data_IF_621883840676
#
_entry.id   IF_621883840676
#
_cell.length_a   1.000
_cell.length_b   1.000
_cell.length_c   1.000
_cell.angle_alpha   90.00
_cell.angle_beta   90.00
_cell.angle_gamma   90.00
#
_symmetry.space_group_name_H-M   'P 1'
#
loop_
_entity.id
_entity.type
_entity.pdbx_description
1 polymer ?
#
# COMPACT_ATOMS: atom_id res chain seq x y z
N UNK A 1 10.94 -7.87 2.39
CA UNK A 1 11.38 -7.42 3.65
C UNK A 1 10.66 -6.29 3.81
N UNK A 2 10.17 -5.33 3.06
CA UNK A 2 9.72 -4.03 2.89
C UNK A 2 7.85 -4.22 2.66
N UNK A 3 7.71 -5.60 1.59
CA UNK A 3 6.19 -5.40 1.81
C UNK A 3 5.40 -5.95 3.25
N UNK A 4 6.32 -6.93 4.45
CA UNK A 4 5.83 -7.43 5.30
C UNK A 4 5.77 -6.25 6.59
N UNK A 5 7.01 -5.66 6.26
CA UNK A 5 7.22 -4.13 7.19
C UNK A 5 6.01 -2.80 7.32
N UNK A 6 6.23 -2.66 5.82
CA UNK A 6 4.51 -2.12 4.92
C UNK A 6 3.26 -2.81 4.90
N UNK A 7 2.71 -3.97 5.03
CA UNK A 7 1.97 -4.02 6.04
C UNK A 7 1.37 -3.96 7.37
N UNK A 8 2.04 -3.74 7.88
CA UNK A 8 2.41 -3.14 9.46
C UNK A 8 1.10 -2.10 9.81
N UNK A 9 1.43 -0.98 9.34
CA UNK A 9 0.58 0.46 9.45
C UNK A 9 -0.76 0.19 8.53
N UNK A 10 -1.10 -0.57 8.23
CA UNK A 10 -2.01 -0.77 7.11
C UNK A 10 -3.34 -0.33 7.46
N UNK A 11 -4.53 0.79 7.31
CA UNK A 11 -5.13 0.99 7.60
C UNK A 11 -6.80 -0.34 8.22
N UNK A 12 -6.71 -0.62 7.21
CA UNK A 12 -7.53 -1.65 6.91
C UNK A 12 -7.55 -2.62 8.04
N UNK A 13 -6.18 -3.05 8.52
CA UNK A 13 -6.56 -4.17 9.64
C UNK A 13 -6.63 -3.67 10.81
N UNK A 14 -6.03 -2.24 11.13
CA UNK A 14 -6.29 -1.59 12.27
C UNK A 14 -7.89 -1.71 12.72
N UNK A 15 -8.53 -1.26 11.68
CA UNK A 15 -10.02 -0.82 11.66
C UNK A 15 -10.82 -1.81 11.65
N UNK A 16 -10.66 -3.27 11.24
CA UNK A 16 -10.92 -4.45 11.59
C UNK A 16 -10.71 -4.87 12.92
N UNK A 17 -9.30 -4.79 13.57
CA UNK A 17 -8.59 -5.30 15.47
C UNK A 17 -9.78 -4.54 16.16
N UNK A 18 -9.55 -3.04 16.15
CA UNK A 18 -10.04 -2.35 16.42
C UNK A 18 -11.81 -2.39 16.77
N UNK A 19 -12.48 -2.97 15.39
CA UNK A 19 -14.05 -3.60 15.86
C UNK A 19 -14.30 -4.75 16.54
N UNK A 20 -13.23 -5.56 16.78
CA UNK A 20 -13.39 -6.77 17.33
C UNK A 20 -13.73 -6.21 18.80
N UNK A 21 -14.88 -7.22 19.52
CA UNK A 21 -15.87 -6.72 20.90
C UNK A 21 -14.56 -7.57 21.97
N UNK A 22 -13.37 -7.77 21.68
CA UNK A 22 -11.95 -7.98 22.91
C UNK A 22 -11.01 -8.30 22.26
N UNK A 23 -10.01 -7.83 23.23
CA UNK A 23 -8.51 -7.76 23.01
C UNK A 23 -8.37 -9.07 22.93
N UNK A 24 -8.50 -10.46 23.27
CA UNK A 24 -8.09 -11.55 22.88
C UNK A 24 -8.80 -12.33 21.85
N UNK A 25 -9.83 -11.85 21.31
CA UNK A 25 -10.65 -12.35 20.01
C UNK A 25 -9.96 -11.70 18.92
N UNK A 26 -9.26 -10.15 19.16
CA UNK A 26 -8.69 -9.91 17.78
C UNK A 26 -7.20 -10.22 17.69
N UNK A 27 -6.70 -10.45 18.95
CA UNK A 27 -4.81 -11.86 18.81
C UNK A 27 -5.71 -13.14 18.27
N UNK A 28 -6.79 -14.22 18.05
CA UNK A 28 -6.86 -15.36 17.82
C UNK A 28 -7.34 -15.01 16.40
N UNK A 29 -7.89 -14.01 16.07
CA UNK A 29 -8.04 -13.65 14.34
C UNK A 29 -6.88 -13.02 13.49
N UNK A 30 -6.35 -12.63 14.41
CA UNK A 30 -4.66 -12.54 13.81
C UNK A 30 -3.85 -13.65 13.66
N UNK A 31 -3.52 -13.96 14.70
CA UNK A 31 -3.08 -15.61 14.48
C UNK A 31 -3.68 -16.66 13.77
N UNK A 32 -4.94 -16.28 13.89
CA UNK A 32 -5.89 -17.70 12.56
C UNK A 32 -5.76 -17.04 10.96
N UNK A 33 -5.58 -15.78 10.75
CA UNK A 33 -5.58 -15.13 9.62
C UNK A 33 -3.69 -15.25 9.17
N UNK A 34 -3.01 -15.16 9.98
CA UNK A 34 -1.21 -15.51 9.46
C UNK A 34 -1.37 -16.92 9.15
N UNK A 35 -1.93 -18.07 9.99
CA UNK A 35 -1.85 -19.17 9.23
C UNK A 35 -2.38 -19.58 8.35
N UNK A 36 -4.28 -18.81 7.75
CA UNK A 36 -4.94 -18.82 7.02
C UNK A 36 -4.11 -18.71 5.88
N UNK A 37 -3.45 -17.42 5.26
CA UNK A 37 -2.70 -16.52 4.54
C UNK A 37 -1.34 -17.88 4.06
N UNK A 38 -0.61 -18.21 4.85
CA UNK A 38 0.35 -19.65 4.57
C UNK A 38 -0.75 -20.68 3.79
N UNK A 39 -2.27 -21.14 4.60
CA UNK A 39 -2.59 -21.95 4.18
C UNK A 39 -3.07 -21.89 2.10
N UNK A 40 -3.68 -20.20 2.05
CA UNK A 40 -4.24 -20.22 0.86
C UNK A 40 -3.02 -19.52 -0.32
N UNK A 41 -1.62 -19.75 0.10
CA UNK A 41 -0.51 -19.25 -0.81
C UNK A 41 -0.51 -20.87 -1.34
N UNK A 42 -1.18 -22.44 -0.63
CA UNK A 42 -1.01 -23.34 -1.83
C UNK A 42 -1.61 -23.31 -3.08
N UNK A 43 -2.96 -23.31 -2.56
CA UNK A 43 -3.62 -22.60 -4.31
C UNK A 43 -2.83 -22.22 -5.47
N UNK A 44 -2.59 -21.07 -4.50
CA UNK A 44 -2.29 -19.71 -5.74
C UNK A 44 -0.67 -20.21 -6.11
N UNK A 45 0.08 -21.24 -5.68
CA UNK A 45 1.48 -21.86 -6.46
C UNK A 45 0.88 -22.90 -7.40
N UNK A 46 -0.08 -23.75 -6.87
CA UNK A 46 -0.65 -25.18 -7.41
C UNK A 46 -1.01 -24.86 -8.83
N UNK A 47 -2.02 -23.14 -9.04
CA UNK A 47 -2.34 -22.75 -10.08
C UNK A 47 -1.54 -22.28 -11.09
N UNK A 48 -0.50 -21.30 -10.27
CA UNK A 48 0.96 -21.32 -11.52
C UNK A 48 1.41 -22.33 -11.72
N UNK A 49 2.13 -23.56 -10.98
CA UNK A 49 2.74 -24.77 -11.59
C UNK A 49 1.82 -25.06 -12.52
N UNK A 50 0.46 -25.80 -12.28
CA UNK A 50 -0.57 -25.90 -13.35
C UNK A 50 -0.45 -25.15 -14.98
N UNK A 51 -0.54 -24.21 -14.53
CA UNK A 51 -0.37 -23.11 -15.59
C UNK A 51 1.09 -23.08 -16.76
N UNK A 52 2.21 -23.84 -16.06
CA UNK A 52 3.57 -23.83 -16.52
C UNK A 52 3.53 -25.08 -16.66
N UNK A 53 3.22 -26.36 -16.55
CA UNK A 53 3.15 -27.56 -17.25
C UNK A 53 2.08 -27.90 -18.37
N UNK A 54 1.15 -26.95 -18.19
CA UNK A 54 0.38 -27.04 -19.58
C UNK A 54 0.58 -27.01 -20.58
N UNK A 55 0.44 -27.79 -21.21
CA UNK A 55 0.78 -27.30 -23.29
C UNK A 55 -0.63 -26.65 -23.55
N UNK A 56 -0.44 -25.48 -23.77
CA UNK A 56 -1.24 -24.45 -24.45
C UNK A 56 -1.81 -24.34 -25.49
N UNK A 57 -0.95 -25.62 -26.39
CA UNK A 57 -1.11 -25.42 -28.20
C UNK A 57 -2.62 -27.03 -27.66
N UNK A 58 -2.79 -27.30 -26.76
CA UNK A 58 -3.84 -28.43 -27.31
C UNK A 58 -4.90 -27.62 -26.45
N UNK A 59 -5.36 -26.40 -25.98
CA UNK A 59 -5.63 -25.63 -25.53
C UNK A 59 -6.63 -24.75 -26.88
N UNK A 60 -7.63 -24.00 -25.92
CA UNK A 60 -8.58 -23.25 -27.08
C UNK A 60 -7.55 -21.60 -27.10
N UNK A 61 -7.09 -21.52 -26.16
CA UNK A 61 -6.13 -20.23 -26.30
C UNK A 61 -4.80 -20.28 -26.81
N UNK A 62 -4.43 -21.65 -27.66
CA UNK A 62 -3.23 -21.82 -28.48
C UNK A 62 -1.53 -20.77 -27.91
N UNK A 63 -0.98 -20.81 -28.89
CA UNK A 63 0.32 -20.10 -28.74
C UNK A 63 0.67 -18.77 -29.63
N UNK A 64 1.55 -18.41 -28.99
CA UNK A 64 2.84 -18.42 -27.51
C UNK A 64 1.82 -18.33 -26.52
N UNK A 65 2.76 -18.79 -25.44
CA UNK A 65 2.37 -19.33 -23.99
C UNK A 65 1.67 -17.66 -23.27
N UNK A 66 0.84 -17.75 -22.15
CA UNK A 66 0.87 -16.82 -21.60
C UNK A 66 2.11 -16.09 -21.05
N UNK A 67 2.91 -16.79 -20.85
CA UNK A 67 4.38 -16.58 -20.17
C UNK A 67 5.07 -15.36 -20.96
N UNK A 68 4.94 -16.37 -22.12
CA UNK A 68 5.79 -15.39 -23.70
C UNK A 68 4.83 -14.42 -24.20
N UNK A 69 3.90 -14.27 -24.12
CA UNK A 69 2.80 -13.21 -24.44
C UNK A 69 2.83 -11.49 -23.49
N UNK A 70 3.24 -11.97 -21.86
CA UNK A 70 3.64 -11.39 -21.10
C UNK A 70 2.05 -10.89 -19.86
N UNK A 71 1.34 -12.16 -20.30
CA UNK A 71 -0.12 -12.32 -19.49
C UNK A 71 0.18 -12.79 -17.96
N UNK A 72 1.28 -12.59 -17.49
CA UNK A 72 1.57 -13.50 -16.45
C UNK A 72 0.78 -13.16 -15.47
N UNK A 73 0.23 -11.77 -15.19
CA UNK A 73 -0.33 -11.78 -14.22
C UNK A 73 -1.96 -12.01 -14.34
N UNK A 74 -2.22 -12.36 -15.50
CA UNK A 74 -3.69 -13.13 -15.85
C UNK A 74 -3.92 -14.68 -15.53
N UNK A 75 -2.81 -15.62 -15.00
CA UNK A 75 -2.71 -16.51 -15.40
C UNK A 75 -3.80 -17.48 -14.16
N UNK A 76 -4.01 -16.93 -13.39
CA UNK A 76 -5.41 -17.31 -12.39
C UNK A 76 -6.79 -17.65 -13.21
N UNK A 77 -7.08 -16.12 -13.64
CA UNK A 77 -8.36 -16.45 -14.27
C UNK A 77 -8.00 -16.67 -15.93
N UNK A 78 -7.22 -17.32 -16.48
CA UNK A 78 -6.69 -17.90 -17.83
C UNK A 78 -6.84 -19.60 -17.43
N UNK A 79 -6.37 -19.52 -16.89
CA UNK A 79 -5.78 -21.10 -15.77
C UNK A 79 -7.60 -21.82 -15.78
N UNK A 80 -8.73 -20.86 -15.24
CA UNK A 80 -9.57 -21.22 -14.62
C UNK A 80 -10.99 -21.23 -15.88
N UNK A 81 -10.22 -20.48 -17.31
CA UNK A 81 -11.10 -19.70 -18.15
C UNK A 81 -10.87 -21.06 -18.98
N UNK A 82 -9.53 -21.56 -19.30
CA UNK A 82 -9.66 -22.46 -20.48
C UNK A 82 -8.94 -24.12 -20.10
N UNK A 83 -8.78 -24.09 -18.67
CA UNK A 83 -8.51 -26.01 -17.97
C UNK A 83 -9.73 -26.47 -17.83
N UNK A 84 -10.60 -25.19 -16.87
CA UNK A 84 -11.87 -25.86 -15.96
C UNK A 84 -13.29 -26.22 -17.15
N UNK A 85 -13.72 -27.19 -16.85
CA UNK A 85 -15.50 -26.96 -17.25
C UNK A 85 -15.92 -25.91 -17.08
N UNK A 86 -17.41 -25.40 -17.95
CA UNK A 86 -17.77 -24.15 -18.09
C UNK A 86 -18.48 -23.56 -16.25
N UNK A 87 -18.91 -24.38 -15.50
CA UNK A 87 -19.63 -24.24 -14.24
C UNK A 87 -18.65 -24.08 -13.32
N UNK A 88 -17.45 -24.84 -13.63
CA UNK A 88 -16.62 -23.88 -12.42
C UNK A 88 -15.50 -22.90 -12.94
N UNK A 89 -15.32 -22.85 -14.10
CA UNK A 89 -14.95 -21.18 -14.68
C UNK A 89 -15.62 -20.08 -14.48
N UNK A 90 -17.23 -20.49 -14.66
CA UNK A 90 -18.02 -19.01 -14.49
C UNK A 90 -17.97 -19.13 -12.53
N UNK A 91 -17.61 -19.73 -11.85
CA UNK A 91 -18.63 -19.94 -9.99
C UNK A 91 -16.68 -19.79 -9.78
N UNK A 92 -15.56 -19.77 -10.82
CA UNK A 92 -13.59 -19.51 -9.61
C UNK A 92 -13.82 -17.96 -10.44
N UNK A 93 -14.03 -17.51 -11.47
CA UNK A 93 -14.17 -16.06 -12.34
C UNK A 93 -15.09 -15.45 -11.40
N UNK A 94 -16.26 -15.89 -11.02
CA UNK A 94 -17.01 -15.07 -10.11
C UNK A 94 -16.56 -14.88 -8.77
N UNK A 95 -15.97 -15.60 -8.30
CA UNK A 95 -15.36 -15.75 -6.76
C UNK A 95 -13.99 -14.89 -6.94
N UNK A 96 -13.21 -14.33 -8.12
CA UNK A 96 -12.06 -14.12 -8.08
C UNK A 96 -12.60 -12.47 -8.22
N UNK A 97 -13.50 -11.98 -8.86
CA UNK A 97 -14.28 -10.88 -8.98
C UNK A 97 -14.91 -10.41 -7.41
N UNK A 98 -15.74 -11.41 -7.04
CA UNK A 98 -16.39 -11.45 -5.64
C UNK A 98 -15.08 -11.02 -4.78
N UNK A 99 -14.25 -11.64 -4.38
CA UNK A 99 -12.65 -11.30 -3.51
C UNK A 99 -11.77 -9.95 -3.49
N UNK A 100 -11.74 -9.48 -5.15
CA UNK A 100 -11.12 -8.32 -5.68
C UNK A 100 -11.91 -7.23 -5.26
N UNK A 101 -13.15 -7.37 -5.71
CA UNK A 101 -14.41 -6.12 -4.99
C UNK A 101 -14.32 -6.21 -3.33
N UNK A 102 -14.26 -7.11 -2.56
CA UNK A 102 -14.58 -7.18 -1.25
C UNK A 102 -13.05 -6.09 -0.89
N UNK A 103 -11.84 -6.75 -1.46
CA UNK A 103 -10.84 -5.76 -0.64
C UNK A 103 -10.67 -4.28 -1.23
N UNK A 104 -11.59 -4.01 -2.62
CA UNK A 104 -11.19 -2.45 -3.28
C UNK A 104 -12.63 -1.64 -2.15
N UNK A 105 -13.31 -2.59 -2.05
CA UNK A 105 -14.36 -1.59 -0.98
C UNK A 105 -14.03 -1.76 0.69
N UNK A 106 -13.12 -2.20 0.71
CA UNK A 106 -12.50 -2.33 2.45
C UNK A 106 -11.63 -1.02 2.16
N UNK A 107 -10.75 -1.03 0.96
CA UNK A 107 -9.85 0.14 0.87
C UNK A 107 -9.95 1.13 0.49
N UNK A 108 -11.03 1.72 -0.31
CA UNK A 108 -11.69 2.57 -0.33
C UNK A 108 -12.50 3.15 0.64
N UNK A 109 -13.34 2.65 1.69
CA UNK A 109 -13.74 2.61 2.85
C UNK A 109 -12.95 3.47 3.77
N UNK A 110 -11.81 2.77 4.01
CA UNK A 110 -10.64 3.01 4.95
C UNK A 110 -10.08 4.19 4.31
N UNK A 111 -9.68 4.24 3.38
CA UNK A 111 -9.08 6.16 3.12
C UNK A 111 -10.41 6.81 2.73
N UNK A 112 -11.36 6.68 2.74
CA UNK A 112 -12.97 7.84 2.43
C UNK A 112 -13.02 7.84 4.11
N UNK A 113 -13.00 6.99 5.01
CA UNK A 113 -13.64 7.62 6.21
C UNK A 113 -12.15 8.28 6.85
N UNK A 114 -10.75 8.05 6.79
CA UNK A 114 -9.53 8.86 6.79
C UNK A 114 -9.74 10.14 6.68
N UNK A 115 -10.26 10.34 5.45
CA UNK A 115 -10.31 11.59 4.77
C UNK A 115 -11.32 12.29 6.10
N UNK A 116 -12.36 12.08 5.75
CA UNK A 116 -13.42 12.54 6.32
C UNK A 116 -13.56 12.89 7.95
N UNK A 117 -12.89 12.08 8.54
CA UNK A 117 -12.84 12.25 9.86
C UNK A 117 -11.51 13.07 10.19
N UNK A 118 -9.99 12.26 9.84
CA UNK A 118 -8.68 13.36 10.18
C UNK A 118 -8.79 14.86 9.38
N UNK A 119 -8.97 14.86 8.50
CA UNK A 119 -8.91 16.22 7.15
C UNK A 119 -10.27 16.69 7.60
N UNK A 120 -11.74 16.49 7.07
CA UNK A 120 -12.77 17.40 6.74
C UNK A 120 -13.15 17.65 7.81
N UNK A 121 -13.82 16.79 9.27
CA UNK A 121 -13.98 17.00 10.25
C UNK A 121 -12.90 17.72 11.37
N UNK A 122 -11.67 17.22 11.23
CA UNK A 122 -10.39 18.04 11.75
C UNK A 122 -10.04 19.15 11.37
N UNK A 123 -9.60 19.46 10.11
CA UNK A 123 -8.89 20.69 9.76
C UNK A 123 -9.66 21.52 9.10
N UNK A 124 -10.79 21.31 8.00
CA UNK A 124 -11.97 21.50 7.20
C UNK A 124 -12.61 22.55 7.83
N UNK A 125 -13.65 21.70 8.65
CA UNK A 125 -14.78 22.11 9.04
C UNK A 125 -14.52 21.31 10.83
N UNK A 126 -14.41 21.89 11.65
CA UNK A 126 -14.55 21.27 13.19
C UNK A 126 -15.24 21.02 13.63
N UNK A 127 -16.98 21.62 13.96
CA UNK A 127 -18.29 21.80 13.78
C UNK A 127 -19.15 20.74 12.96
N UNK A 128 -18.83 20.38 11.87
CA UNK A 128 -19.23 19.37 11.41
C UNK A 128 -19.97 18.19 11.77
N UNK A 129 -21.63 18.33 11.46
CA UNK A 129 -22.31 17.24 12.20
C UNK A 129 -21.79 15.99 11.21
N UNK A 130 -22.82 14.91 12.44
CA UNK A 130 -22.20 13.67 11.59
C UNK A 130 -22.81 13.66 10.89
N UNK A 131 -23.79 13.51 9.91
CA UNK A 131 -24.49 13.82 8.48
C UNK A 131 -23.45 14.26 7.48
N UNK A 132 -23.12 15.34 7.87
CA UNK A 132 -22.38 16.07 6.81
C UNK A 132 -20.79 15.53 6.59
N UNK A 133 -20.24 14.90 8.07
CA UNK A 133 -19.47 13.91 7.13
C UNK A 133 -19.84 12.45 6.94
N UNK A 134 -20.91 11.71 6.86
CA UNK A 134 -21.00 10.94 6.16
C UNK A 134 -21.23 10.53 4.70
N UNK A 135 -21.68 12.35 4.44
CA UNK A 135 -21.54 12.89 2.99
C UNK A 135 -20.39 13.02 2.24
N UNK A 136 -19.69 13.73 3.54
CA UNK A 136 -18.02 13.66 2.76
C UNK A 136 -17.52 12.31 2.58
N UNK A 137 -17.78 11.36 3.18
CA UNK A 137 -17.11 10.46 2.78
C UNK A 137 -17.88 9.73 2.20
N UNK A 138 -19.20 9.71 1.83
CA UNK A 138 -19.32 8.83 0.01
C UNK A 138 -18.75 9.68 -0.71
N UNK A 139 -18.61 11.04 -0.99
CA UNK A 139 -18.28 11.87 -1.98
C UNK A 139 -17.06 11.41 -2.16
N UNK A 140 -15.89 11.55 -0.77
CA UNK A 140 -14.52 11.16 -1.17
C UNK A 140 -14.54 9.79 -1.87
N UNK A 141 -15.00 8.48 -1.47
CA UNK A 141 -15.22 7.56 -2.05
C UNK A 141 -15.13 7.44 -3.54
N UNK A 142 -16.51 8.27 -3.67
CA UNK A 142 -16.50 8.30 -5.74
C UNK A 142 -15.37 9.18 -6.30
N UNK A 143 -14.64 9.95 -5.73
CA UNK A 143 -13.65 10.64 -5.96
C UNK A 143 -12.03 9.56 -6.42
N UNK A 144 -12.06 9.25 -4.83
CA UNK A 144 -10.87 8.18 -4.69
C UNK A 144 -11.09 7.02 -5.56
N UNK A 145 -12.25 6.16 -5.86
CA UNK A 145 -12.43 5.31 -6.87
C UNK A 145 -12.17 5.51 -8.15
N UNK A 146 -13.34 6.76 -8.56
CA UNK A 146 -12.66 7.64 -9.95
C UNK A 146 -11.17 7.88 -10.52
N UNK A 147 -10.14 8.25 -9.25
CA UNK A 147 -8.48 7.90 -9.33
C UNK A 147 -7.82 7.01 -9.76
N UNK A 148 -8.43 5.83 -8.78
CA UNK A 148 -7.85 4.41 -8.97
C UNK A 148 -8.09 3.92 -10.11
N UNK A 149 -9.30 4.04 -10.64
CA UNK A 149 -10.04 3.65 -11.59
C UNK A 149 -9.28 3.96 -13.34
N UNK A 150 -8.70 5.63 -13.25
CA UNK A 150 -7.85 6.12 -13.90
C UNK A 150 -6.51 5.90 -13.57
N UNK A 151 -5.94 5.38 -12.61
CA UNK A 151 -4.57 5.13 -12.47
C UNK A 151 -4.47 3.52 -13.50
N UNK A 152 -5.50 2.88 -13.23
CA UNK A 152 -5.70 1.68 -13.27
C UNK A 152 -5.93 1.41 -14.66
N UNK A 153 -6.48 2.09 -15.75
CA UNK A 153 -6.47 2.58 -16.91
C UNK A 153 -4.89 2.94 -17.65
N UNK A 154 -4.97 3.90 -17.02
CA UNK A 154 -2.93 4.11 -17.14
C UNK A 154 -2.01 3.30 -17.23
N UNK A 155 -1.93 2.44 -16.18
CA UNK A 155 -0.83 1.76 -15.87
C UNK A 155 -1.00 0.31 -16.80
N UNK A 156 0.40 -0.06 -17.07
CA UNK A 156 0.09 -1.60 -18.01
C UNK A 156 0.52 -2.47 -17.46
N UNK A 157 0.85 -2.59 -15.69
CA UNK A 157 1.19 -3.93 -14.87
C UNK A 157 0.37 -3.54 -13.61
N UNK A 158 -0.28 -4.45 -13.00
CA UNK A 158 -0.89 -4.38 -12.07
C UNK A 158 0.07 -4.70 -10.66
N UNK A 159 0.93 -5.30 -11.26
CA UNK A 159 2.11 -5.71 -10.03
C UNK A 159 3.36 -4.42 -9.79
N UNK A 160 3.55 -3.78 -10.58
CA UNK A 160 4.60 -2.48 -10.25
C UNK A 160 3.44 -1.75 -9.40
N UNK A 161 2.18 -1.70 -10.02
CA UNK A 161 1.38 -0.74 -8.62
C UNK A 161 1.12 -0.84 -7.44
N UNK A 162 1.16 -2.53 -7.59
CA UNK A 162 0.81 -2.85 -6.06
C UNK A 162 2.57 -3.11 -5.11
N UNK A 163 3.59 -2.98 -5.99
CA UNK A 163 4.71 -3.00 -5.42
C UNK A 163 5.04 -1.31 -4.85
N UNK A 164 4.60 -0.62 -5.81
CA UNK A 164 4.58 0.91 -5.44
C UNK A 164 4.01 1.41 -4.19
N UNK A 165 2.52 0.55 -4.37
CA UNK A 165 2.10 1.08 -3.36
C UNK A 165 2.32 0.58 -1.73
N UNK A 166 3.05 -0.71 -1.87
CA UNK A 166 3.71 -1.29 -0.31
C UNK A 166 5.26 -0.62 0.00
N UNK A 167 5.94 -0.19 -0.90
CA UNK A 167 6.74 0.39 -0.46
C UNK A 167 6.29 2.46 -0.17
N UNK A 168 5.64 2.92 -0.99
CA UNK A 168 5.13 4.00 -0.06
C UNK A 168 4.71 4.16 1.49
N UNK A 169 3.62 3.28 1.58
CA UNK A 169 3.61 2.63 2.78
C UNK A 169 4.47 2.35 3.85
N UNK A 170 5.91 1.64 2.90
CA UNK A 170 7.00 1.09 4.04
C UNK A 170 7.89 2.28 4.18
N UNK A 171 7.95 3.28 3.18
CA UNK A 171 9.08 4.46 3.32
C UNK A 171 8.65 5.61 4.39
N UNK A 172 7.25 6.11 4.16
CA UNK A 172 6.35 6.86 4.67
C UNK A 172 5.64 6.56 6.17
N UNK A 173 5.26 5.69 6.26
CA UNK A 173 4.23 5.18 7.24
C UNK A 173 4.94 4.06 8.68
N UNK A 174 5.72 3.55 8.02
CA UNK A 174 6.17 2.57 8.83
C UNK A 174 6.90 3.35 9.75
N UNK A 175 8.00 4.32 8.92
CA UNK A 175 8.76 4.98 10.24
C UNK A 175 8.47 5.72 11.12
N UNK A 176 6.60 6.70 11.06
CA UNK A 176 6.00 7.64 11.92
C UNK A 176 5.31 6.25 12.93
N UNK A 177 4.79 5.22 12.27
CA UNK A 177 4.52 4.18 13.43
C UNK A 177 5.48 3.85 14.01
N UNK A 178 6.34 3.53 13.93
CA UNK A 178 7.82 2.74 15.14
C UNK A 178 7.98 4.13 15.51
N UNK A 179 8.20 5.53 15.62
CA UNK A 179 8.69 6.59 16.20
C UNK A 179 7.01 6.80 17.39
N UNK A 180 6.32 6.47 16.63
CA UNK A 180 4.97 6.57 17.99
C UNK A 180 4.89 5.65 19.14
N UNK A 181 5.22 4.66 18.60
CA UNK A 181 5.37 3.65 19.50
C UNK A 181 6.54 3.11 20.51
N UNK A 182 7.45 3.24 19.79
CA UNK A 182 8.91 3.32 20.66
C UNK A 182 9.49 4.56 21.41
N UNK A 183 9.36 5.68 20.63
CA UNK A 183 10.37 6.57 20.95
C UNK A 183 9.19 7.96 21.27
N UNK A 184 9.31 7.99 22.73
CA UNK A 184 8.42 8.08 23.85
C UNK A 184 8.74 10.50 23.39
N UNK A 185 9.63 10.69 22.78
CA UNK A 185 10.26 12.00 22.39
C UNK A 185 9.24 12.39 20.95
N UNK A 186 8.79 11.66 20.24
CA UNK A 186 8.54 12.33 19.03
C UNK A 186 6.90 12.95 18.89
N UNK A 187 7.30 14.22 18.26
CA UNK A 187 6.24 15.17 18.12
C UNK A 187 5.74 15.52 16.84
N UNK A 188 4.57 16.47 16.81
CA UNK A 188 3.81 16.54 15.58
C UNK A 188 4.70 17.36 14.64
N UNK A 189 6.37 18.26 15.09
CA UNK A 189 6.86 18.55 14.09
C UNK A 189 7.85 17.73 13.30
N UNK A 190 8.48 16.84 14.25
CA UNK A 190 9.08 15.39 13.74
C UNK A 190 8.64 14.53 12.79
N UNK A 191 7.28 14.08 13.24
CA UNK A 191 6.08 13.56 11.91
C UNK A 191 6.42 14.03 10.71
N UNK A 192 5.81 15.66 10.64
CA UNK A 192 5.91 16.07 9.23
C UNK A 192 6.45 16.34 8.49
N UNK A 193 7.45 16.85 9.24
CA UNK A 193 9.16 17.00 8.42
C UNK A 193 9.52 15.53 7.78
N UNK A 194 9.22 14.43 8.93
CA UNK A 194 9.66 13.24 7.93
C UNK A 194 9.05 12.84 6.71
N UNK A 195 7.35 12.73 7.05
CA UNK A 195 6.43 12.59 5.78
C UNK A 195 6.99 13.63 4.76
N UNK A 196 7.43 14.49 4.52
CA UNK A 196 7.96 15.34 3.43
C UNK A 196 9.43 15.04 3.37
N UNK A 197 10.14 14.89 4.12
CA UNK A 197 11.37 14.73 3.59
C UNK A 197 11.02 13.03 2.76
N UNK A 198 10.66 12.44 3.19
CA UNK A 198 10.46 10.66 3.00
C UNK A 198 9.53 11.00 1.60
N UNK A 199 8.57 12.00 1.61
CA UNK A 199 7.71 12.13 0.11
C UNK A 199 8.78 12.90 -0.83
N UNK A 200 9.70 13.32 -1.19
CA UNK A 200 10.70 13.76 -1.66
C UNK A 200 11.74 13.47 -1.75
N UNK A 201 12.56 13.00 -1.33
CA UNK A 201 13.42 11.80 -1.57
C UNK A 201 12.86 10.64 -2.21
N UNK A 202 11.44 9.83 -1.92
CA UNK A 202 11.04 9.03 -2.86
C UNK A 202 10.45 9.61 -4.36
N UNK A 203 10.12 11.04 -4.32
CA UNK A 203 9.50 11.60 -5.57
C UNK A 203 10.99 11.48 -6.57
N UNK A 204 11.91 11.74 -5.98
CA UNK A 204 12.94 12.25 -6.44
C UNK A 204 13.85 10.90 -7.09
N UNK A 205 13.69 10.10 -6.55
CA UNK A 205 14.49 8.82 -6.18
C UNK A 205 13.88 8.10 -8.04
N UNK A 206 12.57 8.94 -8.44
CA UNK A 206 12.20 8.30 -9.54
C UNK A 206 11.18 7.34 -9.67
N UNK A 207 10.21 6.71 -10.57
CA UNK A 207 9.46 5.66 -10.46
C UNK A 207 8.85 5.05 -12.00
N UNK A 208 9.35 4.13 -12.20
CA UNK A 208 9.20 3.11 -14.01
C UNK A 208 8.05 3.02 -14.04
N UNK A 209 7.41 2.83 -12.79
CA UNK A 209 6.23 2.29 -13.05
C UNK A 209 4.83 3.69 -13.41
N UNK A 210 5.23 5.06 -13.18
CA UNK A 210 4.95 6.03 -13.24
C UNK A 210 5.30 6.89 -14.32
N UNK A 211 6.12 6.67 -15.11
CA UNK A 211 7.25 6.75 -15.94
C UNK A 211 7.87 8.45 -15.36
N UNK A 212 8.40 8.02 -13.85
CA UNK A 212 8.90 9.73 -13.73
C UNK A 212 10.46 9.04 -13.86
N UNK A 213 11.04 10.11 -14.62
CA UNK A 213 12.36 9.71 -14.37
C UNK A 213 13.28 10.31 -12.83
N UNK A 214 14.42 9.63 -12.33
CA UNK A 214 14.68 9.92 -11.52
C UNK A 214 15.43 11.37 -11.63
N UNK A 215 15.37 12.52 -10.84
CA UNK A 215 16.11 13.45 -10.50
C UNK A 215 17.43 12.91 -9.88
N UNK A 216 17.04 12.31 -8.56
CA UNK A 216 18.51 11.80 -7.56
C UNK A 216 18.65 10.67 -8.61
N UNK A 217 19.97 10.39 -8.88
CA UNK A 217 20.76 9.24 -8.90
C UNK A 217 21.83 8.88 -7.93
N UNK A 218 21.42 7.78 -7.08
CA UNK A 218 21.53 6.83 -6.07
C UNK A 218 23.40 6.34 -6.38
N UNK A 219 24.40 6.15 -5.36
CA UNK A 219 25.38 5.26 -6.12
C UNK A 219 24.85 4.03 -6.92
N UNK A 220 25.66 3.32 -7.94
CA UNK A 220 25.26 2.39 -8.47
C UNK A 220 24.17 2.46 -9.14
N UNK A 221 24.34 3.74 -9.74
CA UNK A 221 23.00 3.93 -11.01
C UNK A 221 23.56 3.22 -12.55
N UNK A 222 23.09 2.37 -12.64
CA UNK A 222 23.21 1.98 -14.17
C UNK A 222 22.15 1.86 -14.97
N UNK A 223 22.32 2.56 -15.93
CA UNK A 223 21.18 2.62 -17.46
C UNK A 223 21.32 1.66 -17.80
N UNK A 224 20.67 0.57 -17.87
CA UNK A 224 20.27 -0.38 -18.85
C UNK A 224 19.06 -0.87 -19.50
N UNK A 225 19.23 -0.55 -20.93
CA UNK A 225 18.27 -0.53 -21.99
C UNK A 225 16.79 0.40 -21.96
N UNK A 226 17.17 1.35 -21.17
CA UNK A 226 16.14 2.61 -20.68
C UNK A 226 15.30 2.35 -19.25
N UNK A 227 15.23 1.94 -19.17
CA UNK A 227 15.42 1.76 -17.25
C UNK A 227 16.37 1.85 -16.49
N UNK A 228 16.23 2.87 -15.51
CA UNK A 228 16.90 3.08 -14.11
C UNK A 228 17.26 1.88 -13.33
N UNK A 229 18.18 1.33 -13.71
CA UNK A 229 18.41 0.14 -12.74
C UNK A 229 19.19 0.85 -11.62
N UNK A 230 18.70 1.07 -10.35
CA UNK A 230 19.45 1.39 -9.03
C UNK A 230 19.40 0.01 -8.36
N UNK A 231 20.59 -0.16 -8.23
CA UNK A 231 21.23 -1.56 -7.56
C UNK A 231 21.39 -1.23 -5.81
N UNK A 232 21.29 0.05 -5.26
CA UNK A 232 21.37 0.97 -4.00
C UNK A 232 19.87 0.84 -3.65
N UNK A 233 20.08 0.07 -2.37
CA UNK A 233 18.89 -0.68 -1.84
C UNK A 233 17.94 0.62 -0.77
N UNK A 234 17.63 2.05 -2.11
CA UNK A 234 16.98 3.11 -2.44
C UNK A 234 16.25 2.96 -1.01
N UNK A 235 15.21 1.90 -1.35
CA UNK A 235 13.73 2.08 -0.23
C UNK A 235 14.67 2.06 0.92
N UNK A 236 15.01 1.19 1.41
CA UNK A 236 15.66 0.98 3.32
C UNK A 236 15.85 2.38 3.28
N UNK A 237 16.88 2.98 2.70
CA UNK A 237 17.68 4.02 2.43
C UNK A 237 16.97 5.04 2.82
N UNK A 238 15.76 5.51 2.13
CA UNK A 238 14.49 6.20 2.32
C UNK A 238 14.21 6.30 3.64
N UNK A 239 13.57 5.15 3.99
CA UNK A 239 13.06 4.17 4.94
C UNK A 239 13.79 4.92 6.24
N UNK A 240 15.37 4.39 6.59
CA UNK A 240 15.75 5.06 7.49
C UNK A 240 16.43 6.81 7.64
N UNK A 241 16.27 7.04 6.65
CA UNK A 241 16.59 8.65 6.30
C UNK A 241 15.34 9.13 6.67
N UNK A 242 14.66 8.76 6.72
CA UNK A 242 12.71 9.18 7.34
C UNK A 242 12.64 9.02 8.78
N UNK A 243 13.07 7.98 9.33
CA UNK A 243 12.97 7.99 10.69
C UNK A 243 13.57 8.90 11.21
N UNK A 244 15.58 8.67 10.57
CA UNK A 244 16.70 9.71 11.14
C UNK A 244 15.69 11.22 11.50
N UNK A 245 15.20 11.70 10.15
CA UNK A 245 14.54 12.96 10.42
C UNK A 245 13.89 13.35 11.36
N UNK A 246 12.65 12.15 11.52
CA UNK A 246 11.92 12.20 12.55
C UNK A 246 12.10 12.06 13.84
N UNK A 247 13.34 11.30 14.11
CA UNK A 247 13.98 11.50 15.90
C UNK A 247 14.98 12.92 15.92
N UNK A 248 15.35 13.06 14.44
CA UNK A 248 16.27 14.00 15.00
C UNK A 248 15.34 15.66 14.94
N UNK A 249 14.54 16.02 14.26
CA UNK A 249 13.43 17.08 13.86
C UNK A 249 12.90 16.62 15.56
N UNK A 250 12.52 15.45 16.16
CA UNK A 250 11.50 15.39 17.50
C UNK A 250 12.43 16.04 18.38
N UNK A 251 14.01 15.73 18.29
CA UNK A 251 14.67 16.35 19.80
C UNK A 251 14.97 17.45 19.43
N UNK A 252 15.31 17.92 18.73
CA UNK A 252 15.46 19.35 18.18
C UNK A 252 14.47 20.01 18.69
N UNK A 253 12.72 20.04 18.38
CA UNK A 253 12.35 20.85 18.99
C UNK A 253 11.71 20.73 20.32
N UNK A 254 12.12 19.32 20.75
CA UNK A 254 11.50 19.15 22.23
C UNK A 254 12.69 19.86 23.13
N UNK A 255 14.32 20.10 22.30
CA UNK A 255 15.00 20.82 23.16
C UNK A 255 14.65 22.71 22.84
N UNK A 256 14.43 23.23 21.75
CA UNK A 256 13.82 24.13 21.31
C UNK A 256 12.94 24.40 22.64
N UNK A 257 11.78 24.05 22.80
CA UNK A 257 10.55 24.13 23.63
C UNK A 257 11.39 24.01 25.12
N UNK A 258 12.10 23.41 25.48
CA UNK A 258 12.45 23.32 26.66
C UNK A 258 13.25 24.19 27.15
N UNK A 259 14.11 25.34 25.88
CA UNK A 259 14.71 26.18 26.15
C UNK A 259 14.32 27.28 26.22
N UNK A 260 12.58 27.29 25.97
CA UNK A 260 11.90 28.59 25.90
C UNK A 260 12.58 29.41 24.17
N UNK A 261 12.90 29.05 23.63
CA UNK A 261 13.32 29.83 22.17
C UNK A 261 11.83 29.87 21.05
N UNK A 262 10.94 28.66 21.50
CA UNK A 262 9.38 29.08 20.95
C UNK A 262 9.01 29.24 21.68
N UNK A 263 7.44 30.17 21.67
CA UNK A 263 6.73 30.38 22.43
C UNK A 263 5.76 29.54 22.20
N UNK A 264 4.99 28.90 23.76
CA UNK A 264 4.35 28.00 24.05
C UNK A 264 3.11 27.53 23.59
N UNK A 265 2.18 28.42 22.81
CA UNK A 265 1.25 28.73 22.15
C UNK A 265 1.52 28.18 20.79
N UNK A 266 2.85 27.53 20.54
CA UNK A 266 3.15 26.61 19.55
C UNK A 266 3.04 25.03 19.48
N UNK A 267 2.82 24.66 20.86
CA UNK A 267 2.83 22.93 21.13
C UNK A 267 1.41 22.66 20.36
N UNK A 268 1.86 21.69 19.79
CA UNK A 268 0.72 21.06 18.56
C UNK A 268 0.67 19.71 19.04
#
# INVERSE_FOLDING_TARGET
MFQVLGSIPWQTYFQRVLSAASPTQARLISYLSGLGCFLMAIPSVLIGAVATSTDWNQTSYGLPSPLERGESAMILPLVLQYLCPAYISIAGLGAIAAATMSSADSALLSSSSMFAHNIYRKILRKKATETEVLWAMRTSMLVFGAMAAGLAFYSNSVYDLWFLSGELVYALLFPQLCCALFVPSTNTYGSAAGLVVGLFLRLLAGEPALSISPIICYPACSLENGTYSQLFPFKTFTMLLTLGTIIAVSYLAAVLFQRNLLPPSWDV
#
